data_IF_655581004390
#
_entry.id   IF_655581004390
#
_cell.length_a   1.000
_cell.length_b   1.000
_cell.length_c   1.000
_cell.angle_alpha   90.00
_cell.angle_beta   90.00
_cell.angle_gamma   90.00
#
_symmetry.space_group_name_H-M   'P 1'
#
loop_
_entity.id
_entity.type
_entity.pdbx_description
1 polymer ?
#
# COMPACT_ATOMS: atom_id res chain seq x y z
N UNK A 1 3.84 -3.73 9.23
CA UNK A 1 4.18 -1.91 8.90
C UNK A 1 2.35 -1.38 9.32
N UNK A 2 1.99 0.33 9.77
CA UNK A 2 1.13 0.45 9.86
C UNK A 2 0.22 0.80 9.28
N UNK A 3 -1.31 0.65 8.43
CA UNK A 3 -2.37 0.96 7.47
C UNK A 3 -2.21 2.63 7.91
N UNK A 4 -2.16 3.77 6.77
CA UNK A 4 -2.65 5.06 7.08
C UNK A 4 -3.99 4.71 7.08
N UNK A 5 -4.84 5.93 7.68
CA UNK A 5 -5.73 6.33 7.47
C UNK A 5 -6.37 7.25 7.14
N UNK A 6 -7.39 7.09 6.91
CA UNK A 6 -7.86 8.67 6.27
C UNK A 6 -8.12 10.03 6.78
N UNK A 7 -8.09 9.93 8.08
CA UNK A 7 -7.67 11.19 8.70
C UNK A 7 -6.51 11.51 9.02
N UNK A 8 -5.06 10.73 8.85
CA UNK A 8 -4.06 11.11 8.33
C UNK A 8 -3.86 11.66 6.86
N UNK A 9 -4.65 11.05 6.09
CA UNK A 9 -4.33 11.19 4.69
C UNK A 9 -5.06 12.35 4.03
N UNK A 10 -5.92 12.72 4.83
CA UNK A 10 -7.27 14.10 4.88
C UNK A 10 -5.90 15.33 4.85
N UNK A 11 -5.12 15.42 6.00
CA UNK A 11 -4.30 16.41 6.48
C UNK A 11 -2.59 16.63 5.50
N UNK A 12 -2.71 15.82 4.60
CA UNK A 12 -1.42 15.80 3.64
C UNK A 12 -1.76 16.65 2.47
N UNK A 13 -0.52 17.51 1.94
CA UNK A 13 -0.84 18.32 0.55
C UNK A 13 -0.91 17.45 -0.89
N UNK A 14 -1.50 17.62 -1.99
CA UNK A 14 -1.52 16.79 -2.73
C UNK A 14 -0.23 16.36 -3.41
N UNK A 15 0.83 16.97 -3.45
CA UNK A 15 2.32 16.70 -3.87
C UNK A 15 2.58 15.61 -2.58
N UNK A 16 2.37 15.45 -1.55
CA UNK A 16 2.67 14.28 -0.24
C UNK A 16 1.68 13.46 -0.77
N UNK A 17 0.29 13.31 -1.12
CA UNK A 17 0.05 12.16 -1.24
C UNK A 17 0.46 11.52 -2.52
N UNK A 18 0.72 12.08 -3.97
CA UNK A 18 1.48 11.87 -4.55
C UNK A 18 2.50 11.20 -4.62
N UNK A 19 3.61 12.02 -3.82
CA UNK A 19 5.21 10.35 -3.59
C UNK A 19 4.73 9.70 -2.35
N UNK A 20 3.49 9.52 -0.87
CA UNK A 20 3.19 8.61 -0.72
C UNK A 20 2.29 7.83 -1.67
N UNK A 21 1.49 7.94 -2.95
CA UNK A 21 1.38 7.08 -3.72
C UNK A 21 2.62 6.16 -4.33
N UNK A 22 3.66 6.62 -4.70
CA UNK A 22 4.54 6.47 -5.14
C UNK A 22 4.89 5.29 -4.28
N UNK A 23 5.43 5.55 -3.33
CA UNK A 23 6.13 4.63 -1.77
C UNK A 23 5.10 3.73 -1.75
N UNK A 24 3.76 3.44 -1.70
CA UNK A 24 2.95 2.22 -1.86
C UNK A 24 2.73 1.31 -2.65
N UNK A 25 3.30 2.21 -4.24
CA UNK A 25 3.46 1.30 -5.43
C UNK A 25 4.84 0.69 -5.69
N UNK A 26 5.65 1.12 -5.13
CA UNK A 26 6.77 0.36 -4.57
C UNK A 26 6.65 -0.72 -3.81
N UNK A 27 5.99 -0.37 -2.93
CA UNK A 27 5.81 -1.84 -1.57
C UNK A 27 4.84 -3.14 -2.38
N UNK A 28 3.65 -2.98 -2.92
CA UNK A 28 3.25 -3.63 -3.58
C UNK A 28 3.55 -4.24 -4.77
N UNK A 29 4.36 -3.53 -5.64
CA UNK A 29 5.31 -4.39 -6.72
C UNK A 29 6.22 -5.19 -6.17
N UNK A 30 6.67 -4.54 -5.16
CA UNK A 30 7.73 -5.80 -4.16
C UNK A 30 7.08 -6.79 -3.74
N UNK A 31 6.04 -6.63 -2.76
CA UNK A 31 5.18 -7.74 -2.37
C UNK A 31 4.67 -9.05 -3.80
N UNK A 32 4.25 -8.36 -4.76
CA UNK A 32 3.46 -9.57 -5.49
C UNK A 32 5.09 -10.08 -6.26
N UNK A 33 5.81 -9.40 -5.95
CA UNK A 33 7.34 -10.20 -7.01
C UNK A 33 7.64 -11.05 -5.60
N UNK A 34 7.57 -10.62 -4.02
CA UNK A 34 8.21 -11.81 -3.21
C UNK A 34 6.80 -13.16 -2.85
N UNK A 35 5.29 -12.74 -3.04
CA UNK A 35 4.67 -14.09 -2.96
C UNK A 35 4.63 -14.51 -4.35
N UNK A 36 5.18 -14.11 -5.58
CA UNK A 36 5.70 -14.97 -6.94
C UNK A 36 6.65 -15.75 -6.37
N UNK A 37 7.56 -15.46 -6.26
CA UNK A 37 8.90 -16.29 -5.48
C UNK A 37 8.59 -17.36 -4.33
N UNK A 38 7.64 -17.00 -3.56
CA UNK A 38 7.44 -18.22 -2.43
C UNK A 38 6.53 -18.73 -3.20
N UNK A 39 5.50 -18.54 -3.73
CA UNK A 39 4.82 -19.38 -4.95
C UNK A 39 5.65 -20.77 -5.46
N UNK A 40 6.35 -20.26 -6.29
CA UNK A 40 7.60 -21.11 -7.06
C UNK A 40 7.83 -21.91 -6.18
N UNK A 41 8.64 -21.34 -4.97
CA UNK A 41 9.35 -22.12 -4.34
C UNK A 41 8.82 -23.20 -2.84
N UNK A 42 7.44 -23.45 -3.23
CA UNK A 42 6.08 -24.12 -2.51
C UNK A 42 6.83 -23.76 -0.82
N UNK A 43 6.87 -22.30 -0.53
CA UNK A 43 7.15 -22.00 0.44
C UNK A 43 5.68 -21.20 0.78
N UNK A 44 5.60 -20.70 2.50
CA UNK A 44 4.64 -19.81 2.71
C UNK A 44 5.51 -17.93 2.91
N UNK A 45 4.97 -17.55 2.02
CA UNK A 45 4.89 -15.84 1.97
C UNK A 45 5.00 -15.55 3.75
N UNK A 46 6.20 -15.11 4.22
CA UNK A 46 6.17 -14.28 5.67
C UNK A 46 5.56 -12.71 5.45
N UNK A 47 4.67 -12.93 6.38
CA UNK A 47 3.78 -11.23 6.50
C UNK A 47 3.14 -10.85 5.46
N UNK A 48 1.95 -12.06 4.71
CA UNK A 48 0.70 -11.33 4.04
C UNK A 48 0.28 -10.55 4.39
N UNK A 49 -0.04 -9.83 5.79
CA UNK A 49 -0.51 -8.73 5.98
C UNK A 49 -0.29 -7.64 5.76
N UNK A 50 0.97 -7.60 5.12
CA UNK A 50 1.83 -6.23 4.72
C UNK A 50 0.95 -5.90 3.01
N UNK A 51 0.50 -6.91 2.15
CA UNK A 51 -0.05 -6.64 0.86
C UNK A 51 -1.15 -6.23 1.19
N UNK A 52 -1.82 -6.33 2.29
CA UNK A 52 -3.53 -6.05 2.75
C UNK A 52 -3.60 -4.45 3.23
N UNK A 53 -2.46 -4.51 4.13
CA UNK A 53 -2.61 -3.10 4.50
C UNK A 53 -2.16 -1.93 3.60
N UNK A 54 -1.01 -2.13 2.73
CA UNK A 54 -0.54 -1.52 1.51
C UNK A 54 -1.78 -1.21 0.55
N UNK A 55 -2.69 -2.18 0.23
CA UNK A 55 -3.71 -1.99 -0.62
C UNK A 55 -4.85 -1.36 0.16
N UNK A 56 -5.19 -1.38 1.63
CA UNK A 56 -6.33 -0.72 2.37
C UNK A 56 -5.72 1.02 2.10
N UNK A 57 -4.25 1.06 2.46
CA UNK A 57 -3.75 2.41 2.34
C UNK A 57 -3.91 3.07 1.09
N UNK A 58 -3.58 2.60 0.40
CA UNK A 58 -3.75 2.91 -1.32
C UNK A 58 -5.46 3.24 -1.40
N UNK A 59 -6.66 2.42 -1.06
CA UNK A 59 -7.50 2.80 -1.26
C UNK A 59 -7.93 4.49 -0.23
N UNK A 60 -7.77 4.44 1.01
CA UNK A 60 -7.73 5.55 1.82
C UNK A 60 -7.40 6.97 0.74
N UNK A 61 -6.29 6.67 0.11
CA UNK A 61 -6.13 8.10 -0.82
C UNK A 61 -6.73 8.11 -1.86
N UNK A 62 -7.30 7.40 -2.55
CA UNK A 62 -8.34 7.49 -3.33
C UNK A 62 -9.86 8.13 -3.06
N UNK A 63 -10.34 7.61 -2.45
CA UNK A 63 -11.23 8.13 -1.15
C UNK A 63 -11.21 9.38 -0.98
N UNK A 64 -9.80 9.74 -0.26
CA UNK A 64 -9.87 11.24 0.26
C UNK A 64 -9.72 12.06 -1.15
N UNK A 65 -8.59 11.38 -1.96
CA UNK A 65 -8.75 12.41 -3.69
C UNK A 65 -10.27 12.17 -3.91
N UNK A 66 -11.30 11.47 -3.88
CA UNK A 66 -13.08 12.04 -4.41
C UNK A 66 -13.24 12.41 -3.79
N UNK A 67 -13.22 13.10 -2.40
CA UNK A 67 -13.80 14.04 -1.79
C UNK A 67 -13.10 15.20 -1.72
N UNK A 68 -12.12 15.50 -2.50
CA UNK A 68 -11.73 16.75 -3.14
C UNK A 68 -11.73 17.53 -4.09
#
# INVERSE_FOLDING_TARGET
GRRWSAAEIRLKSDADLQKLWAVLLRERNMLASVKLLHERRKTTMPHPERARMTRKSMAMIKVVLGER
#
